data_IF_421780866867
#
_entry.id   IF_421780866867
#
_cell.length_a   1.000
_cell.length_b   1.000
_cell.length_c   1.000
_cell.angle_alpha   90.00
_cell.angle_beta   90.00
_cell.angle_gamma   90.00
#
_symmetry.space_group_name_H-M   'P 1'
#
loop_
_entity.id
_entity.type
_entity.pdbx_description
1 polymer ?
#
# COMPACT_ATOMS: atom_id res chain seq x y z
N UNK A 1 7.85 -5.33 12.69
CA UNK A 1 8.45 -4.46 11.26
C UNK A 1 8.16 -3.85 10.84
N UNK A 2 8.67 -2.67 9.71
CA UNK A 2 7.91 -2.08 9.04
C UNK A 2 8.55 -2.19 7.65
N UNK A 3 8.36 -2.36 6.32
CA UNK A 3 8.52 -2.34 4.97
C UNK A 3 8.40 -0.92 4.31
N UNK A 4 9.04 -0.17 3.81
CA UNK A 4 8.39 1.16 2.85
C UNK A 4 8.85 0.87 1.58
N UNK A 5 8.06 1.34 0.27
CA UNK A 5 8.20 1.10 -0.86
C UNK A 5 7.86 2.18 -1.51
N UNK A 6 7.83 2.40 -2.63
CA UNK A 6 7.68 3.27 -3.80
C UNK A 6 7.05 2.78 -5.16
N UNK A 7 5.47 3.36 -5.19
CA UNK A 7 4.63 2.58 -6.42
C UNK A 7 4.84 3.81 -7.62
N UNK A 8 4.82 2.82 -8.53
CA UNK A 8 5.02 4.63 -9.69
C UNK A 8 3.77 3.79 -10.70
N UNK A 9 3.22 4.92 -10.72
CA UNK A 9 1.64 5.10 -11.89
C UNK A 9 1.91 5.16 -12.91
N UNK A 10 1.58 4.25 -13.54
CA UNK A 10 1.64 4.05 -15.04
C UNK A 10 1.54 5.65 -16.07
N UNK A 11 2.06 5.71 -17.15
CA UNK A 11 2.39 7.07 -18.16
C UNK A 11 2.23 8.71 -17.55
N UNK A 12 2.20 8.60 -16.48
CA UNK A 12 2.19 9.65 -15.48
C UNK A 12 3.27 10.09 -15.34
N UNK A 13 4.04 8.83 -14.10
CA UNK A 13 5.35 8.52 -13.74
C UNK A 13 4.82 9.01 -12.20
N UNK A 14 3.80 9.25 -12.05
CA UNK A 14 3.39 9.73 -10.44
C UNK A 14 4.03 8.78 -9.14
N UNK A 15 4.77 9.27 -8.41
CA UNK A 15 5.32 8.18 -7.23
C UNK A 15 4.15 8.18 -6.24
N UNK A 16 4.25 6.90 -5.31
CA UNK A 16 3.18 6.65 -4.22
C UNK A 16 3.78 5.95 -3.75
N UNK A 17 3.77 6.92 -2.27
CA UNK A 17 4.46 6.18 -0.78
C UNK A 17 3.63 5.17 -0.31
N UNK A 18 4.27 3.75 -0.04
CA UNK A 18 3.84 2.55 0.40
C UNK A 18 4.16 2.11 1.61
N UNK A 19 3.64 2.27 3.36
CA UNK A 19 3.79 1.68 3.79
C UNK A 19 3.32 0.30 4.22
N UNK A 20 3.89 -0.62 4.75
CA UNK A 20 3.41 -1.50 5.56
C UNK A 20 4.02 -1.86 7.21
N UNK A 21 3.27 -2.02 7.68
CA UNK A 21 3.15 -2.37 9.65
C UNK A 21 3.00 -4.10 9.73
N UNK A 22 3.74 -4.13 10.27
CA UNK A 22 3.51 -5.32 10.73
C UNK A 22 3.62 -6.04 11.95
N UNK A 23 2.82 -6.10 12.88
CA UNK A 23 2.41 -6.30 14.49
C UNK A 23 2.04 -7.66 14.65
N UNK A 24 2.89 -8.46 15.67
CA UNK A 24 2.69 -9.85 15.96
C UNK A 24 1.32 -9.66 16.65
N UNK A 25 0.46 -10.67 16.12
CA UNK A 25 -0.95 -10.83 16.72
C UNK A 25 -1.35 -12.27 16.89
N UNK A 26 -1.37 -12.49 18.29
CA UNK A 26 -1.28 -13.95 18.45
C UNK A 26 -0.61 -15.02 18.32
N UNK A 27 -1.49 -15.73 17.21
CA UNK A 27 -0.98 -16.85 16.32
C UNK A 27 0.01 -16.05 15.18
N UNK A 28 -1.14 -15.15 15.01
CA UNK A 28 -0.44 -14.34 13.73
C UNK A 28 0.27 -13.44 13.33
N UNK A 29 0.09 -12.55 11.95
CA UNK A 29 0.44 -11.12 11.90
C UNK A 29 -0.54 -10.25 11.70
N UNK A 30 -1.09 -8.88 12.52
CA UNK A 30 -1.53 -7.78 12.02
C UNK A 30 -1.22 -6.95 10.82
N UNK A 31 -1.61 -7.03 9.70
CA UNK A 31 -0.64 -6.08 8.55
C UNK A 31 -2.05 -4.59 8.45
N UNK A 32 -1.06 -3.18 8.65
CA UNK A 32 -1.62 -2.58 8.37
C UNK A 32 -0.90 -1.86 7.46
N UNK A 33 -1.63 -1.67 6.24
CA UNK A 33 -0.95 -1.29 4.76
C UNK A 33 -1.55 0.60 4.76
N UNK A 34 -0.70 1.16 3.99
CA UNK A 34 -1.15 2.93 3.95
C UNK A 34 -0.52 2.86 2.40
N UNK A 35 -0.97 3.23 1.62
CA UNK A 35 -0.78 4.11 0.55
C UNK A 35 -0.88 5.43 0.37
N UNK A 36 0.02 6.22 -0.56
CA UNK A 36 -0.80 7.98 -0.46
C UNK A 36 0.53 8.28 -1.65
N UNK A 37 -0.45 8.84 -2.54
CA UNK A 37 0.13 10.08 -3.74
C UNK A 37 0.95 10.90 -3.06
N UNK A 38 2.21 11.20 -3.84
CA UNK A 38 3.41 12.66 -3.67
C UNK A 38 2.70 13.00 -4.18
N UNK A 39 2.28 13.61 -5.14
CA UNK A 39 1.37 14.55 -6.41
C UNK A 39 0.07 14.82 -5.89
N UNK A 40 -0.91 15.87 -6.51
CA UNK A 40 -2.20 15.37 -6.58
C UNK A 40 -3.17 15.63 -4.92
N UNK A 41 -4.36 15.88 -5.17
CA UNK A 41 -5.45 15.77 -4.29
C UNK A 41 -6.26 14.88 -4.08
N UNK A 42 -6.20 14.06 -5.37
CA UNK A 42 -6.89 12.64 -5.53
C UNK A 42 -6.19 11.82 -6.43
N UNK A 43 -6.43 10.71 -6.69
CA UNK A 43 -5.78 9.33 -6.49
C UNK A 43 -6.67 8.79 -7.57
N UNK A 44 -7.39 9.29 -7.63
CA UNK A 44 -9.08 8.32 -8.49
C UNK A 44 -9.01 7.24 -8.20
N UNK A 45 -8.55 7.01 -6.62
CA UNK A 45 -8.93 5.37 -6.20
C UNK A 45 -7.79 4.61 -6.31
N UNK A 46 -6.53 4.85 -7.23
CA UNK A 46 -5.70 4.11 -7.32
C UNK A 46 -4.81 3.66 -6.21
N UNK A 47 -4.78 4.20 -5.09
CA UNK A 47 -3.66 3.97 -3.78
C UNK A 47 -5.08 2.91 -3.13
N UNK A 48 -5.98 3.14 -2.79
CA UNK A 48 -6.98 2.51 -2.49
C UNK A 48 -7.75 0.61 -3.10
N UNK A 49 -7.48 0.77 -4.42
CA UNK A 49 -6.97 -0.21 -5.13
C UNK A 49 -5.81 -1.01 -5.08
N UNK A 50 -4.40 -0.39 -4.94
CA UNK A 50 -3.46 -0.90 -4.60
C UNK A 50 -3.41 -1.77 -3.07
N UNK A 51 -4.12 -1.20 -2.00
CA UNK A 51 -4.24 -1.40 -1.12
C UNK A 51 -5.03 -3.36 -1.06
N UNK A 52 -6.06 -2.92 -1.11
CA UNK A 52 -6.98 -4.41 -1.74
C UNK A 52 -6.05 -5.01 -2.33
N UNK A 53 -5.81 -4.85 -3.93
CA UNK A 53 -5.14 -5.97 -4.32
C UNK A 53 -3.66 -6.68 -3.49
N UNK A 54 -3.34 -6.06 -3.00
CA UNK A 54 -2.04 -6.00 -1.82
C UNK A 54 -2.68 -7.47 -0.77
N UNK A 55 -3.69 -6.73 -0.24
CA UNK A 55 -4.48 -7.52 1.25
C UNK A 55 -5.08 -8.75 0.53
N UNK A 56 -5.80 -8.91 -1.00
CA UNK A 56 -5.98 -9.97 -1.41
C UNK A 56 -4.97 -11.10 -1.77
N UNK A 57 -4.30 -10.75 -2.13
CA UNK A 57 -2.59 -11.33 -3.06
C UNK A 57 -2.22 -12.06 -1.46
N UNK A 58 -1.96 -11.04 -0.15
CA UNK A 58 -1.74 -11.74 0.82
C UNK A 58 -2.33 -12.79 1.33
N UNK A 59 -3.78 -13.11 1.54
CA UNK A 59 -4.72 -13.63 1.70
C UNK A 59 -4.51 -15.19 0.78
N UNK A 60 -4.22 -15.31 -0.56
CA UNK A 60 -3.96 -16.52 -1.43
C UNK A 60 -2.97 -17.29 -0.72
#
# INVERSE_FOLDING_TARGET
GRIEATATVPWWGFKDDVVIRLTPAGTGTRVDMRSKSRVGKGDLGVNAKRINDFLDALKA
#
